data_IF_261632884139
#
_entry.id   IF_261632884139
#
_cell.length_a   1.000
_cell.length_b   1.000
_cell.length_c   1.000
_cell.angle_alpha   90.00
_cell.angle_beta   90.00
_cell.angle_gamma   90.00
#
_symmetry.space_group_name_H-M   'P 1'
#
loop_
_entity.id
_entity.type
_entity.pdbx_description
1 polymer ?
#
# COMPACT_ATOMS: atom_id res chain seq x y z
N UNK A 1 5.37 15.87 12.83
CA UNK A 1 5.44 14.54 14.07
C UNK A 1 7.10 13.96 14.19
N UNK A 2 8.21 13.78 14.53
CA UNK A 2 9.63 13.72 13.96
C UNK A 2 9.44 12.45 14.11
N UNK A 3 10.69 11.56 13.62
CA UNK A 3 10.94 10.62 13.35
C UNK A 3 11.11 9.74 14.75
N UNK A 4 11.53 10.54 15.89
CA UNK A 4 11.54 9.96 17.01
C UNK A 4 10.50 9.18 17.94
N UNK A 5 9.41 9.58 17.44
CA UNK A 5 7.58 9.17 18.53
C UNK A 5 8.22 7.57 17.49
N UNK A 6 8.05 7.82 16.19
CA UNK A 6 8.00 6.15 15.56
C UNK A 6 9.23 4.93 15.82
N UNK A 7 10.07 5.42 16.59
CA UNK A 7 10.96 4.71 17.06
C UNK A 7 10.84 4.00 18.70
N UNK A 8 10.12 5.08 19.42
CA UNK A 8 9.73 4.39 20.61
C UNK A 8 9.13 3.43 20.92
N UNK A 9 7.65 3.07 19.77
CA UNK A 9 7.09 2.36 19.75
C UNK A 9 7.34 0.74 19.15
N UNK A 10 8.34 0.18 19.42
CA UNK A 10 8.77 -0.85 18.64
C UNK A 10 8.24 -2.17 19.92
N UNK A 11 7.50 -2.55 19.12
CA UNK A 11 6.29 -4.04 19.70
C UNK A 11 7.52 -5.15 19.64
N UNK A 12 6.93 -5.84 20.82
CA UNK A 12 7.01 -7.37 21.02
C UNK A 12 7.65 -8.23 19.67
N UNK A 13 8.77 -9.20 19.90
CA UNK A 13 9.07 -10.29 19.13
C UNK A 13 9.53 -9.57 17.55
N UNK A 14 10.69 -9.54 17.46
CA UNK A 14 10.91 -9.26 16.12
C UNK A 14 10.97 -10.09 15.03
N UNK A 15 10.58 -11.14 15.51
CA UNK A 15 10.21 -12.71 14.50
C UNK A 15 8.61 -12.12 14.25
N UNK A 16 7.72 -11.09 14.30
CA UNK A 16 6.16 -11.38 14.19
C UNK A 16 5.81 -9.99 13.68
N UNK A 17 7.09 -8.67 13.80
CA UNK A 17 7.08 -7.60 13.07
C UNK A 17 5.88 -7.80 11.48
N UNK A 18 5.65 -6.83 11.13
CA UNK A 18 4.97 -6.70 9.72
C UNK A 18 5.11 -5.06 9.78
N UNK A 19 5.40 -4.46 8.67
CA UNK A 19 5.52 -3.25 8.27
C UNK A 19 4.46 -2.74 7.07
N UNK A 20 3.92 -1.92 7.01
CA UNK A 20 3.00 -1.71 6.13
C UNK A 20 3.29 -0.67 5.57
N UNK A 21 4.00 -0.37 3.95
CA UNK A 21 4.74 0.63 3.38
C UNK A 21 3.68 1.27 2.37
N UNK A 22 3.75 2.38 2.71
CA UNK A 22 2.44 2.99 2.05
C UNK A 22 2.15 4.42 1.87
N UNK A 23 1.36 5.32 1.46
CA UNK A 23 0.64 6.86 1.66
C UNK A 23 -0.08 7.26 2.09
N UNK A 24 -1.03 7.85 2.16
CA UNK A 24 -2.24 8.33 2.94
C UNK A 24 -3.45 7.43 3.40
N UNK A 25 -3.65 6.29 2.50
CA UNK A 25 -4.72 5.28 2.60
C UNK A 25 -3.45 4.47 3.59
N UNK A 26 -2.20 3.89 3.95
CA UNK A 26 -2.02 3.54 5.29
C UNK A 26 -1.93 4.43 6.58
N UNK A 27 -1.76 5.42 6.24
CA UNK A 27 -1.73 6.36 7.33
C UNK A 27 -3.11 6.57 7.96
N UNK A 28 -3.91 6.90 7.02
CA UNK A 28 -5.15 7.13 7.25
C UNK A 28 -5.88 5.46 8.31
N UNK A 29 -5.79 4.08 7.52
CA UNK A 29 -5.20 3.33 7.91
C UNK A 29 -5.36 2.74 9.68
N UNK A 30 -4.00 3.28 10.09
CA UNK A 30 -3.74 3.55 11.38
C UNK A 30 -3.93 4.50 12.26
N UNK A 31 -4.81 5.51 11.95
CA UNK A 31 -5.82 6.44 12.56
C UNK A 31 -6.85 5.74 12.91
N UNK A 32 -7.66 5.04 11.69
CA UNK A 32 -9.00 4.98 11.77
C UNK A 32 -9.46 3.41 12.74
N UNK A 33 -8.08 2.57 12.30
CA UNK A 33 -8.41 1.21 13.28
C UNK A 33 -6.72 1.15 13.58
N UNK A 34 -6.04 1.82 14.61
CA UNK A 34 -5.26 2.05 15.59
C UNK A 34 -4.99 0.50 16.03
N UNK A 35 -6.25 -0.19 16.42
CA UNK A 35 -6.40 -1.80 17.59
C UNK A 35 -5.80 -3.03 16.74
N UNK A 36 -6.22 -3.05 15.11
CA UNK A 36 -5.43 -3.79 14.10
C UNK A 36 -4.28 -3.79 14.23
N UNK A 37 -3.43 -2.46 14.12
CA UNK A 37 -2.17 -2.48 14.22
C UNK A 37 -1.55 -2.79 15.42
N UNK A 38 -1.76 -1.99 16.40
CA UNK A 38 -1.72 -2.61 17.72
C UNK A 38 -1.45 -3.87 18.62
N UNK A 39 -2.49 -4.52 18.38
CA UNK A 39 -2.97 -6.23 18.99
C UNK A 39 -2.47 -6.85 17.90
N UNK A 40 -2.13 -6.73 16.58
CA UNK A 40 -1.09 -7.68 16.04
C UNK A 40 0.41 -6.82 15.63
N UNK A 41 1.01 -6.24 16.41
CA UNK A 41 2.44 -6.00 16.43
C UNK A 41 2.99 -5.65 15.03
N UNK A 42 1.73 -4.67 14.33
CA UNK A 42 1.90 -4.09 13.14
C UNK A 42 2.62 -2.68 13.11
N UNK A 43 3.57 -2.39 11.84
CA UNK A 43 4.02 -0.85 11.73
C UNK A 43 3.47 -0.41 11.12
N UNK A 44 2.38 0.47 10.99
CA UNK A 44 2.20 1.60 9.79
C UNK A 44 3.43 2.52 9.32
N UNK A 45 3.71 2.46 8.01
CA UNK A 45 4.50 3.50 7.22
C UNK A 45 3.87 4.29 6.24
N UNK A 46 2.70 4.61 6.60
CA UNK A 46 2.24 5.61 5.28
C UNK A 46 2.48 6.84 5.84
N UNK A 47 2.66 7.42 4.32
CA UNK A 47 2.99 9.14 4.62
C UNK A 47 2.02 9.42 3.42
N UNK A 48 1.56 10.46 3.74
CA UNK A 48 0.66 11.12 3.14
C UNK A 48 1.04 11.60 1.55
N UNK A 49 0.34 11.61 0.10
CA UNK A 49 0.82 12.15 -0.69
C UNK A 49 2.05 11.94 -1.40
N UNK A 50 2.76 10.93 -0.99
CA UNK A 50 4.04 9.97 -1.59
C UNK A 50 3.58 9.33 -2.41
N UNK A 51 4.91 9.24 -3.60
CA UNK A 51 4.19 8.84 -4.33
C UNK A 51 5.34 7.37 -4.18
N UNK A 52 5.33 5.94 -5.28
CA UNK A 52 6.69 5.10 -5.33
C UNK A 52 7.94 5.31 -4.87
N UNK A 53 8.60 6.39 -5.82
CA UNK A 53 9.84 7.12 -6.30
C UNK A 53 9.91 7.84 -4.12
N UNK A 54 9.45 8.26 -3.76
CA UNK A 54 9.49 8.57 -2.14
C UNK A 54 9.33 7.38 -1.13
N UNK A 55 8.49 6.31 -1.30
CA UNK A 55 8.73 5.25 -0.80
C UNK A 55 9.95 4.56 -1.16
N UNK A 56 10.69 4.37 -2.56
CA UNK A 56 11.95 3.95 -2.26
C UNK A 56 12.98 4.52 -1.82
N UNK A 57 13.17 5.71 -1.85
CA UNK A 57 14.10 6.55 -1.19
C UNK A 57 13.92 6.70 0.64
N UNK A 58 13.05 6.21 1.26
CA UNK A 58 12.86 5.87 2.71
C UNK A 58 12.64 4.11 2.85
N UNK A 59 12.90 3.46 1.86
CA UNK A 59 12.77 2.47 2.25
C UNK A 59 13.64 1.53 2.83
N UNK A 60 15.12 1.95 3.22
CA UNK A 60 16.02 1.42 3.98
C UNK A 60 15.51 2.15 5.35
N UNK A 61 14.92 3.36 5.69
CA UNK A 61 14.78 3.74 6.83
C UNK A 61 13.42 3.24 7.66
N UNK A 62 12.37 2.92 7.02
CA UNK A 62 11.29 3.10 7.03
C UNK A 62 11.03 1.36 7.25
N UNK A 63 11.59 0.03 6.57
CA UNK A 63 11.47 -1.10 6.33
C UNK A 63 12.81 -2.02 6.70
N UNK A 64 14.01 -1.59 6.22
CA UNK A 64 14.82 -2.56 6.34
C UNK A 64 15.67 -2.06 7.88
N UNK A 65 15.71 -1.11 8.26
CA UNK A 65 16.32 -1.01 9.87
C UNK A 65 15.06 -1.42 10.81
N UNK A 66 14.04 -1.74 10.26
CA UNK A 66 13.04 -2.00 11.21
C UNK A 66 13.52 -3.76 11.87
N UNK A 67 13.78 -4.39 10.51
CA UNK A 67 14.08 -5.97 10.52
C UNK A 67 12.65 -6.56 10.63
N UNK A 68 11.40 -6.26 9.77
CA UNK A 68 10.35 -6.88 10.08
C UNK A 68 10.89 -8.24 9.47
N UNK A 69 9.55 -9.44 9.75
CA UNK A 69 9.66 -10.69 9.47
C UNK A 69 9.12 -10.62 7.90
N UNK A 70 8.24 -9.37 7.74
CA UNK A 70 6.82 -9.39 6.31
C UNK A 70 7.07 -7.48 6.12
N UNK A 71 7.03 -7.31 4.81
CA UNK A 71 6.90 -6.21 4.11
C UNK A 71 5.14 -6.08 3.53
N UNK A 72 4.46 -5.50 3.75
CA UNK A 72 3.26 -4.81 2.90
C UNK A 72 3.20 -4.02 2.13
N UNK A 73 3.12 -3.82 0.76
CA UNK A 73 3.85 -2.47 -0.09
C UNK A 73 2.16 -2.37 -0.92
N UNK A 74 1.91 -1.08 -0.51
CA UNK A 74 0.88 -0.45 -1.52
C UNK A 74 1.09 0.67 -1.91
N UNK A 75 1.42 1.35 -3.06
CA UNK A 75 2.01 2.18 -3.88
C UNK A 75 1.14 2.14 -5.34
N UNK A 76 0.89 3.18 -5.69
CA UNK A 76 0.48 3.72 -7.24
C UNK A 76 -0.08 4.90 -6.80
N UNK A 77 -1.38 4.91 -6.29
CA UNK A 77 -2.12 5.58 -5.86
C UNK A 77 -1.70 7.45 -6.54
N UNK A 78 -0.62 7.47 -5.48
CA UNK A 78 -0.34 9.47 -6.35
C UNK A 78 0.56 9.65 -6.85
N UNK A 79 1.13 8.25 -7.51
CA UNK A 79 1.94 8.20 -9.01
C UNK A 79 0.73 8.40 -9.83
N UNK A 80 -0.09 7.33 -10.23
CA UNK A 80 -0.86 7.74 -10.85
C UNK A 80 -1.54 9.34 -10.85
N UNK A 81 -2.10 9.92 -9.94
CA UNK A 81 -2.42 11.55 -9.46
C UNK A 81 -1.51 12.02 -9.63
N UNK A 82 0.19 11.91 -10.32
CA UNK A 82 1.03 12.86 -10.70
C UNK A 82 1.63 13.89 -9.75
N UNK A 83 1.29 12.96 -8.26
CA UNK A 83 1.91 14.23 -7.23
C UNK A 83 3.24 14.57 -7.57
N UNK A 84 4.02 13.79 -7.86
CA UNK A 84 6.04 14.13 -7.92
C UNK A 84 6.01 14.39 -9.41
N UNK A 85 5.19 14.35 -10.45
CA UNK A 85 5.60 14.56 -11.69
C UNK A 85 4.90 13.76 -12.84
N UNK A 86 4.60 13.54 -14.18
CA UNK A 86 4.21 13.28 -15.27
C UNK A 86 4.19 11.85 -14.91
N UNK A 87 2.81 10.36 -14.83
CA UNK A 87 2.84 9.35 -14.53
C UNK A 87 3.82 8.89 -15.70
N UNK A 88 4.48 8.06 -15.30
CA UNK A 88 5.14 6.75 -16.12
C UNK A 88 5.05 5.42 -15.39
N UNK A 89 4.21 4.62 -16.00
CA UNK A 89 3.80 3.19 -15.83
C UNK A 89 5.49 2.40 -15.03
N UNK A 90 5.99 2.53 -16.23
CA UNK A 90 7.75 1.39 -16.24
C UNK A 90 8.35 2.05 -14.74
N UNK A 91 8.05 3.25 -14.84
CA UNK A 91 9.26 4.24 -13.41
C UNK A 91 8.39 3.73 -12.18
N UNK A 92 7.09 3.98 -12.45
CA UNK A 92 6.09 3.18 -10.58
C UNK A 92 6.39 1.68 -10.77
N UNK A 93 6.29 0.57 -11.79
CA UNK A 93 6.08 -0.49 -11.25
C UNK A 93 7.86 -0.94 -10.70
N UNK A 94 8.53 -0.39 -11.82
CA UNK A 94 9.98 -0.43 -11.57
C UNK A 94 10.74 -0.05 -9.78
N UNK A 95 10.00 0.97 -9.41
CA UNK A 95 10.10 1.68 -7.86
C UNK A 95 9.54 0.21 -7.21
N UNK A 96 8.42 -0.27 -7.50
CA UNK A 96 7.32 -1.27 -6.65
C UNK A 96 8.70 -2.75 -6.69
N UNK A 97 8.97 -3.22 -8.03
CA UNK A 97 9.75 -3.97 -8.29
C UNK A 97 11.09 -4.21 -7.43
N UNK A 98 11.65 -2.70 -7.20
CA UNK A 98 12.65 -2.65 -6.73
C UNK A 98 12.58 -2.65 -4.74
N UNK A 99 11.49 -2.29 -4.69
CA UNK A 99 11.61 -2.53 -2.73
C UNK A 99 10.85 -3.83 -2.89
N UNK A 100 10.39 -4.74 -3.71
CA UNK A 100 10.19 -6.05 -3.50
C UNK A 100 11.91 -6.81 -3.85
N UNK A 101 12.38 -6.36 -4.35
CA UNK A 101 14.49 -7.29 -4.08
C UNK A 101 14.51 -6.80 -3.22
N UNK A 102 14.65 -5.92 -3.28
CA UNK A 102 15.55 -5.14 -1.61
C UNK A 102 14.97 -5.43 -0.52
N UNK A 103 13.79 -6.44 -0.31
CA UNK A 103 12.94 -6.58 0.85
C UNK A 103 13.75 -7.99 0.86
N UNK A 104 13.38 -8.80 -0.38
CA UNK A 104 14.35 -9.83 -0.46
C UNK A 104 15.35 -10.24 -0.29
N UNK A 105 16.42 -9.34 -0.92
CA UNK A 105 17.54 -9.21 -0.27
C UNK A 105 18.20 -9.09 0.81
N UNK A 106 17.28 -8.50 2.10
CA UNK A 106 17.59 -8.32 3.16
C UNK A 106 16.60 -9.52 4.20
N UNK A 107 15.70 -10.19 3.36
CA UNK A 107 15.12 -11.86 4.25
C UNK A 107 13.89 -11.26 4.51
N UNK A 108 13.76 -9.95 4.28
CA UNK A 108 12.23 -9.67 4.49
C UNK A 108 11.18 -10.54 3.76
N UNK A 109 10.21 -11.21 4.02
CA UNK A 109 8.62 -11.34 2.89
C UNK A 109 8.53 -10.52 2.64
N UNK A 110 7.52 -10.77 1.70
CA UNK A 110 6.87 -9.41 0.62
C UNK A 110 5.29 -9.50 0.31
N UNK A 111 4.65 -8.99 0.79
CA UNK A 111 2.95 -8.90 0.18
C UNK A 111 2.94 -7.82 -0.59
N UNK A 112 2.73 -8.00 -2.13
CA UNK A 112 2.19 -6.74 -2.50
C UNK A 112 0.77 -6.44 -2.88
N UNK A 113 -0.06 -5.60 -2.57
CA UNK A 113 -0.66 -5.03 -3.14
C UNK A 113 -1.65 -4.86 -4.37
N UNK A 114 -3.17 -4.64 -4.59
CA UNK A 114 -3.47 -3.91 -5.59
C UNK A 114 -3.48 -2.35 -5.25
N UNK A 115 -3.43 -1.12 -6.01
CA UNK A 115 -3.85 0.04 -5.74
C UNK A 115 -5.41 0.07 -5.94
N UNK A 116 -5.84 1.06 -5.24
CA UNK A 116 -7.22 0.96 -4.84
C UNK A 116 -7.97 1.25 -6.14
N UNK A 117 -9.11 1.23 -6.33
CA UNK A 117 -10.43 1.70 -7.78
C UNK A 117 -10.08 3.51 -7.14
N UNK A 118 -10.10 4.35 -8.08
CA UNK A 118 -10.48 6.19 -7.95
C UNK A 118 -10.75 5.76 -9.97
N UNK A 119 -11.95 6.50 -9.56
CA UNK A 119 -12.47 7.26 -10.78
C UNK A 119 -11.99 8.48 -11.46
N UNK A 120 -11.40 9.23 -10.09
CA UNK A 120 -10.97 10.86 -10.41
C UNK A 120 -9.71 11.11 -8.97
N UNK A 121 -9.32 11.85 -8.80
CA UNK A 121 -8.62 12.60 -7.94
C UNK A 121 -9.19 13.77 -7.54
N UNK A 122 -9.47 14.49 -6.54
CA UNK A 122 -10.24 15.24 -6.02
C UNK A 122 -9.14 16.97 -6.31
N UNK A 123 -7.79 16.41 -5.93
CA UNK A 123 -6.58 17.29 -6.05
C UNK A 123 -6.19 17.31 -7.81
N UNK A 124 -6.88 16.64 -8.66
CA UNK A 124 -6.14 16.55 -10.10
C UNK A 124 -6.93 15.90 -11.06
N UNK A 125 -7.66 16.87 -10.98
CA UNK A 125 -9.42 16.09 -11.76
C UNK A 125 -8.70 16.68 -13.04
N UNK A 126 -7.69 17.13 -13.80
CA UNK A 126 -7.22 17.30 -15.12
C UNK A 126 -7.01 15.84 -15.66
N UNK A 127 -6.87 14.34 -14.96
CA UNK A 127 -6.66 13.39 -14.92
C UNK A 127 -7.88 12.54 -15.26
N UNK A 128 -7.80 12.05 -16.49
CA UNK A 128 -9.20 11.63 -16.90
C UNK A 128 -8.83 9.97 -16.69
N UNK A 129 -8.04 9.85 -17.08
CA UNK A 129 -7.43 8.35 -17.63
C UNK A 129 -7.04 7.54 -16.14
N UNK A 130 -7.71 8.10 -15.04
CA UNK A 130 -6.95 7.29 -13.57
C UNK A 130 -7.29 6.13 -13.45
N UNK A 131 -8.58 5.03 -13.80
CA UNK A 131 -8.82 3.92 -13.83
C UNK A 131 -8.44 3.03 -15.28
N UNK A 132 -7.99 3.58 -15.79
CA UNK A 132 -7.04 2.92 -17.08
C UNK A 132 -5.87 2.37 -16.42
N UNK A 133 -5.28 3.60 -15.78
CA UNK A 133 -3.41 3.77 -15.59
C UNK A 133 -3.84 2.76 -14.05
N UNK A 134 -4.89 2.62 -13.53
CA UNK A 134 -4.95 2.09 -12.30
C UNK A 134 -4.67 0.49 -12.07
N UNK A 135 -5.88 -0.08 -13.20
CA UNK A 135 -6.19 -1.09 -13.50
C UNK A 135 -4.77 -1.78 -14.26
N UNK A 136 -3.97 -1.03 -15.39
CA UNK A 136 -3.04 -1.81 -15.63
C UNK A 136 -1.53 -1.54 -14.96
N UNK A 137 -1.20 -0.74 -14.25
CA UNK A 137 -0.65 -1.17 -13.09
C UNK A 137 -1.00 -2.40 -12.00
N UNK A 138 -2.22 -2.47 -11.76
CA UNK A 138 -2.50 -3.65 -11.02
C UNK A 138 -2.28 -4.87 -11.71
N UNK A 139 -2.08 -4.84 -13.13
CA UNK A 139 -2.28 -6.10 -13.64
C UNK A 139 -1.15 -6.72 -13.78
N UNK A 140 0.07 -5.85 -13.85
CA UNK A 140 1.54 -5.96 -14.10
C UNK A 140 1.89 -6.46 -12.67
N UNK A 141 1.37 -5.43 -12.07
CA UNK A 141 1.78 -6.05 -9.78
C UNK A 141 1.44 -7.65 -9.79
N UNK A 142 0.41 -7.36 -10.50
CA UNK A 142 -0.51 -8.80 -9.97
C UNK A 142 0.70 -10.00 -11.01
N UNK A 143 0.79 -9.83 -12.01
CA UNK A 143 1.51 -10.99 -13.15
C UNK A 143 3.35 -10.86 -12.41
N UNK A 144 3.48 -9.44 -11.73
CA UNK A 144 5.17 -9.97 -10.95
C UNK A 144 4.98 -10.76 -9.71
N UNK A 145 4.23 -10.33 -8.77
CA UNK A 145 4.06 -11.00 -7.89
C UNK A 145 3.49 -12.76 -7.95
N UNK A 146 3.08 -12.90 -9.08
CA UNK A 146 2.79 -14.73 -9.31
C UNK A 146 4.37 -15.10 -9.92
N UNK A 147 4.76 -14.73 -11.12
CA UNK A 147 6.11 -15.28 -11.45
C UNK A 147 6.80 -15.33 -10.53
N UNK A 148 7.11 -14.47 -9.48
CA UNK A 148 8.25 -14.61 -8.10
C UNK A 148 7.77 -14.91 -7.04
N UNK A 149 6.48 -15.87 -7.06
CA UNK A 149 5.79 -16.24 -5.87
C UNK A 149 5.42 -15.76 -4.28
N UNK A 150 5.22 -14.63 -5.03
CA UNK A 150 4.90 -13.00 -3.69
C UNK A 150 3.26 -13.04 -3.51
N UNK A 151 2.80 -13.39 -2.67
CA UNK A 151 1.53 -13.16 -1.94
C UNK A 151 1.00 -11.81 -2.71
N UNK A 152 -0.02 -11.48 -3.20
CA UNK A 152 -1.02 -10.56 -4.11
C UNK A 152 -2.08 -10.73 -3.32
N UNK A 153 -2.65 -9.25 -2.53
CA UNK A 153 -3.74 -9.02 -2.18
C UNK A 153 -4.51 -7.81 -3.04
N UNK A 154 -5.46 -8.76 -3.47
CA UNK A 154 -6.89 -7.86 -4.23
C UNK A 154 -7.42 -6.79 -3.57
N UNK A 155 -6.98 -5.69 -3.43
CA UNK A 155 -8.60 -4.92 -2.49
C UNK A 155 -8.91 -4.38 -3.67
N UNK A 156 -9.17 -4.23 -5.03
CA UNK A 156 -9.39 -3.43 -5.51
C UNK A 156 -10.78 -4.40 -6.14
N UNK A 157 -10.61 -5.43 -6.19
CA UNK A 157 -11.85 -6.27 -7.01
C UNK A 157 -13.17 -6.31 -5.79
N UNK A 158 -12.94 -6.25 -4.16
CA UNK A 158 -14.31 -6.21 -3.56
C UNK A 158 -14.83 -4.41 -3.66
N UNK A 159 -13.59 -3.82 -3.81
CA UNK A 159 -14.02 -2.44 -3.77
C UNK A 159 -14.62 -1.41 -4.79
N UNK A 160 -14.02 -2.16 -6.03
CA UNK A 160 -14.59 -1.87 -7.39
C UNK A 160 -16.05 -1.54 -7.41
N UNK A 161 -16.50 -0.42 -7.99
CA UNK A 161 -18.06 -0.44 -8.99
C UNK A 161 -18.18 0.46 -9.66
N UNK A 162 -19.45 0.06 -10.55
CA UNK A 162 -19.82 1.23 -11.77
C UNK A 162 -18.79 0.70 -12.99
N UNK A 163 -19.49 1.52 -14.12
CA UNK A 163 -19.12 1.77 -14.90
C UNK A 163 -17.43 2.47 -15.55
N UNK A 164 -17.33 3.48 -14.38
CA UNK A 164 -15.94 4.45 -14.22
C UNK A 164 -14.79 3.75 -13.87
N UNK A 165 -15.19 2.56 -12.87
CA UNK A 165 -14.50 1.82 -11.90
C UNK A 165 -13.95 2.39 -10.40
N UNK A 166 -14.94 3.40 -10.18
CA UNK A 166 -14.92 4.08 -9.02
C UNK A 166 -14.48 3.32 -7.86
N UNK A 167 -14.07 3.71 -6.68
CA UNK A 167 -14.12 2.84 -5.32
C UNK A 167 -15.44 3.44 -4.47
N UNK A 168 -16.34 1.95 -4.44
CA UNK A 168 -17.30 2.25 -3.92
C UNK A 168 -18.01 3.04 -2.77
N UNK A 169 -19.11 3.85 -3.25
CA UNK A 169 -19.30 4.98 -1.95
C UNK A 169 -19.73 4.73 -0.59
N UNK A 170 -19.98 3.18 -0.72
CA UNK A 170 -20.10 2.94 0.72
C UNK A 170 -18.72 3.08 1.68
N UNK A 171 -17.59 2.86 0.96
CA UNK A 171 -15.92 2.52 1.39
C UNK A 171 -15.65 3.82 1.39
N UNK A 172 -15.86 4.49 0.93
CA UNK A 172 -15.09 5.91 0.44
C UNK A 172 -16.72 7.57 0.71
N UNK A 173 -16.06 8.89 0.77
CA UNK A 173 -16.18 9.90 1.23
C UNK A 173 -16.01 10.71 -0.19
N UNK A 174 -14.73 10.66 -0.37
CA UNK A 174 -13.88 11.45 -1.62
C UNK A 174 -13.84 10.60 -2.87
N UNK A 175 -14.12 9.33 -2.61
CA UNK A 175 -13.74 8.72 -4.24
C UNK A 175 -12.07 7.95 -4.33
N UNK A 176 -11.63 8.35 -3.26
CA UNK A 176 -10.13 7.72 -2.64
C UNK A 176 -10.01 7.34 -1.67
N UNK A 177 -9.74 7.95 -0.95
CA UNK A 177 -9.73 7.25 0.79
C UNK A 177 -10.68 6.61 1.29
N UNK A 178 -10.39 5.18 1.39
CA UNK A 178 -11.04 4.56 2.46
C UNK A 178 -12.44 4.90 3.78
N UNK A 179 -12.68 4.84 4.23
CA UNK A 179 -13.93 4.78 5.60
C UNK A 179 -13.28 3.74 6.07
N UNK A 180 -14.09 3.56 7.83
CA UNK A 180 -13.57 2.56 8.43
C UNK A 180 -14.11 1.34 8.02
N UNK A 181 -15.48 0.90 6.75
CA UNK A 181 -15.87 -0.12 6.56
C UNK A 181 -14.93 -0.53 5.44
N UNK A 182 -14.45 0.84 4.82
CA UNK A 182 -13.21 0.19 3.60
C UNK A 182 -12.01 -0.48 4.15
N UNK A 183 -12.09 -0.28 5.07
CA UNK A 183 -10.51 -0.35 5.79
C UNK A 183 -11.19 -2.11 6.46
N UNK A 184 -12.30 -2.14 6.90
CA UNK A 184 -12.59 -3.47 7.51
C UNK A 184 -12.33 -4.94 6.28
N UNK A 185 -12.69 -4.05 4.94
CA UNK A 185 -12.45 -5.32 3.47
C UNK A 185 -11.41 -5.56 3.96
N UNK A 186 -10.48 -4.56 4.01
CA UNK A 186 -8.70 -4.25 3.19
C UNK A 186 -8.12 -5.42 4.87
N UNK A 187 -8.20 -5.12 6.00
CA UNK A 187 -8.25 -6.27 7.01
C UNK A 187 -8.45 -7.77 7.09
N UNK A 188 -9.87 -7.68 6.67
CA UNK A 188 -9.69 -9.08 6.19
C UNK A 188 -9.30 -9.68 5.27
N UNK A 189 -9.22 -9.24 4.17
CA UNK A 189 -8.09 -10.02 2.88
C UNK A 189 -6.59 -9.75 3.61
N UNK A 190 -6.13 -8.73 4.26
CA UNK A 190 -4.47 -8.35 4.57
C UNK A 190 -3.78 -9.54 5.48
N UNK A 191 -4.88 -9.32 6.73
CA UNK A 191 -4.59 -10.69 7.95
C UNK A 191 -4.58 -12.02 7.03
N UNK A 192 -5.58 -12.35 6.44
CA UNK A 192 -5.28 -13.79 6.04
C UNK A 192 -4.26 -14.09 4.87
N UNK A 193 -3.57 -13.58 4.53
CA UNK A 193 -2.30 -13.20 3.61
C UNK A 193 -1.12 -13.50 4.61
N UNK A 194 -1.71 -12.55 5.79
CA UNK A 194 -0.12 -12.71 6.59
C UNK A 194 -0.15 -13.79 7.20
N UNK A 195 -1.16 -14.46 7.66
CA UNK A 195 -0.99 -15.44 8.36
C UNK A 195 -0.71 -16.78 7.63
N UNK A 196 -0.82 -16.61 6.20
CA UNK A 196 0.20 -17.73 5.63
C UNK A 196 0.96 -17.52 5.45
N UNK A 197 1.61 -16.35 5.09
CA UNK A 197 3.02 -16.12 4.51
C UNK A 197 4.33 -16.31 6.29
N UNK A 198 3.57 -15.99 7.04
CA UNK A 198 4.06 -16.05 8.42
C UNK A 198 4.36 -17.17 8.96
#
# INVERSE_FOLDING_TARGET
RGLGDVYKRQPVKKEKRVVFMGNSITEGWVRTHPDFFKTNGYIGRGISGQTSYQFLLRFREDVINLSPALVVINAGTNDVAENTGAYNEDYTFGNIVSMAELAKANKIKVILTSVLPAAEFPWRREIKDAPQKIQSLNARIEAYAKANKIPFVNYYQPMVVGENKALNPQYTKDGVHPTGEGYDIMEALIKQAIEKAL
#
